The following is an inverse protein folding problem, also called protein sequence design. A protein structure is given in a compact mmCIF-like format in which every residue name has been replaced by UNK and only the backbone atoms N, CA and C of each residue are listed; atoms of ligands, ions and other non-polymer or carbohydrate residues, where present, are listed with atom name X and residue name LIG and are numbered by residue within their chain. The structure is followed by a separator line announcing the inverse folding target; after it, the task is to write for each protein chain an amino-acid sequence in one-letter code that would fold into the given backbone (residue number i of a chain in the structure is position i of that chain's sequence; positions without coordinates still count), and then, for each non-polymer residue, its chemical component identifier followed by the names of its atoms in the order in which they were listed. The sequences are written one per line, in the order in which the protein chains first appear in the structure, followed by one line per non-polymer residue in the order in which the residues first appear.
data_IF_641101362093
#
_entry.id   IF_641101362093
#
_cell.length_a   1.000
_cell.length_b   1.000
_cell.length_c   1.000
_cell.angle_alpha   90.00
_cell.angle_beta   90.00
_cell.angle_gamma   90.00
#
_symmetry.space_group_name_H-M   'P 1'
#
loop_
_entity.id
_entity.type
_entity.pdbx_description
1 polymer ?
#
# COMPACT_ATOMS: atom_id res chain seq x y z
N UNK A 1 2.37 7.14 5.00
CA UNK A 1 1.58 6.19 4.59
C UNK A 1 2.15 4.86 5.88
N UNK A 2 3.23 3.99 5.76
CA UNK A 2 3.97 3.42 6.31
C UNK A 2 3.22 3.16 7.84
N UNK A 3 3.57 4.03 8.76
CA UNK A 3 2.79 4.19 9.86
C UNK A 3 1.26 3.50 9.67
N UNK A 4 0.76 4.49 8.81
CA UNK A 4 -1.38 3.95 8.68
C UNK A 4 -1.32 2.32 8.82
N UNK A 5 -0.70 2.38 7.72
CA UNK A 5 -0.64 0.59 7.33
C UNK A 5 -0.09 -0.76 8.23
N UNK A 6 0.61 -0.15 9.32
CA UNK A 6 0.83 -0.72 10.23
C UNK A 6 0.38 -0.64 11.96
N UNK A 7 -0.40 0.77 11.63
CA UNK A 7 -1.78 0.81 12.71
C UNK A 7 -3.19 0.07 11.98
N UNK A 8 -3.60 -0.41 11.12
CA UNK A 8 -4.50 -0.41 10.76
C UNK A 8 -4.66 -2.20 10.59
N UNK A 9 -3.33 -2.80 9.84
CA UNK A 9 -3.00 -4.08 9.36
C UNK A 9 -2.00 -4.88 10.29
N UNK A 10 -1.28 -4.04 11.13
CA UNK A 10 -0.59 -4.72 11.95
C UNK A 10 1.46 -4.92 11.16
N UNK A 11 1.60 -5.97 11.45
CA UNK A 11 3.09 -6.09 11.19
C UNK A 11 3.16 -6.03 9.17
N UNK A 12 4.19 -5.31 8.75
CA UNK A 12 4.10 -5.12 7.29
C UNK A 12 5.78 -5.64 6.85
N UNK A 13 5.73 -6.32 6.01
CA UNK A 13 6.69 -7.12 5.21
C UNK A 13 7.81 -5.63 4.78
N UNK A 14 8.99 -5.91 5.21
CA UNK A 14 10.08 -5.07 4.61
C UNK A 14 9.91 -4.14 2.99
N UNK A 15 9.18 -5.84 2.27
CA UNK A 15 9.22 -5.41 0.67
C UNK A 15 7.66 -4.34 0.39
N UNK A 16 7.13 -4.71 1.16
CA UNK A 16 5.82 -3.80 1.13
C UNK A 16 6.27 -2.06 1.67
N UNK A 17 7.21 -2.35 2.52
CA UNK A 17 7.81 -1.01 3.07
C UNK A 17 8.38 -0.31 2.05
N UNK A 18 9.14 -1.49 1.25
CA UNK A 18 10.04 -0.82 0.03
C UNK A 18 9.49 -0.11 -1.08
N UNK A 19 8.24 -1.04 -1.42
CA UNK A 19 7.48 -1.00 -2.45
C UNK A 19 6.54 0.82 -1.81
N UNK A 20 6.11 1.21 -1.08
CA UNK A 20 4.98 2.21 -0.79
C UNK A 20 6.15 3.27 -0.30
N UNK A 21 7.38 3.58 -0.11
CA UNK A 21 8.33 4.16 0.30
C UNK A 21 8.55 4.73 -1.75
N UNK A 22 8.63 3.96 -2.41
CA UNK A 22 8.71 4.18 -4.26
C UNK A 22 7.52 4.57 -4.45
N UNK A 23 6.12 4.38 -4.05
CA UNK A 23 5.25 5.53 -4.35
C UNK A 23 4.99 6.98 -4.83
N UNK A 24 5.07 7.24 -5.66
CA UNK A 24 4.87 8.52 -5.86
C UNK A 24 3.05 9.12 -4.92
N UNK A 25 3.06 10.31 -4.66
CA UNK A 25 2.29 11.28 -4.24
C UNK A 25 0.79 10.84 -4.24
N UNK A 26 0.56 10.91 -5.75
CA UNK A 26 -0.40 10.39 -6.05
C UNK A 26 -0.85 9.05 -5.59
N UNK A 27 -0.23 7.97 -5.79
CA UNK A 27 -0.46 6.96 -5.49
C UNK A 27 -0.53 6.91 -3.64
N UNK A 28 0.26 7.35 -2.89
CA UNK A 28 -0.09 7.48 -1.67
C UNK A 28 -1.39 7.94 -1.22
N UNK A 29 -1.56 8.97 -2.05
CA UNK A 29 -3.60 9.39 -1.41
C UNK A 29 -4.31 9.05 -1.71
N UNK A 30 -4.50 7.53 -2.80
CA UNK A 30 -5.26 6.53 -3.58
C UNK A 30 -4.99 5.55 -2.34
N UNK A 31 -3.76 4.84 -2.19
CA UNK A 31 -3.78 4.13 -0.58
C UNK A 31 -4.23 4.28 0.14
N UNK A 32 -4.41 6.00 0.60
CA UNK A 32 -5.01 6.61 1.86
C UNK A 32 -6.17 6.09 1.92
N UNK A 33 -7.01 6.00 0.55
CA UNK A 33 -8.68 6.07 0.62
C UNK A 33 -9.00 4.32 0.48
N UNK A 34 -8.18 3.66 0.17
CA UNK A 34 -8.38 2.16 -0.23
C UNK A 34 -8.02 1.37 0.69
N UNK A 35 -6.66 1.97 1.80
CA UNK A 35 -6.23 1.22 2.64
C UNK A 35 -7.60 1.14 3.75
N UNK A 36 -9.02 1.89 3.94
CA UNK A 36 -9.95 1.67 5.09
C UNK A 36 -10.53 0.46 4.39
N UNK A 37 -10.53 0.07 3.24
CA UNK A 37 -11.43 -0.98 2.36
C UNK A 37 -10.77 -2.12 2.77
N UNK A 38 -9.70 -2.07 2.60
CA UNK A 38 -8.43 -3.45 2.87
C UNK A 38 -8.77 -3.66 4.06
N UNK A 39 -8.42 -5.08 4.16
CA UNK A 39 -8.76 -5.86 5.77
C UNK A 39 -7.50 -6.77 6.22
N UNK A 40 -6.12 -6.80 4.91
CA UNK A 40 -5.03 -7.44 5.24
C UNK A 40 -4.20 -7.11 4.57
N UNK A 41 -2.62 -7.42 4.98
CA UNK A 41 -1.62 -7.40 4.37
C UNK A 41 -1.55 -7.98 2.91
N UNK A 42 -1.99 -8.48 2.33
CA UNK A 42 -2.11 -9.38 1.22
C UNK A 42 -3.03 -8.42 0.21
N UNK A 43 -4.22 -7.59 0.68
CA UNK A 43 -4.90 -6.31 0.06
C UNK A 43 -4.00 -5.58 -0.41
N UNK A 44 -3.03 -4.63 0.55
CA UNK A 44 -2.27 -3.68 0.00
C UNK A 44 -1.28 -4.62 -0.64
N UNK A 45 -0.74 -5.73 -0.75
CA UNK A 45 0.41 -6.31 -1.61
C UNK A 45 -0.37 -6.50 -3.18
N UNK A 46 -1.27 -6.87 -3.00
CA UNK A 46 -1.81 -6.82 -4.17
C UNK A 46 -2.55 -5.32 -5.03
N UNK A 47 -2.91 -4.59 -4.12
CA UNK A 47 -2.87 -3.34 -4.61
C UNK A 47 -1.76 -2.58 -5.12
N UNK A 48 -0.32 -2.88 -4.13
CA UNK A 48 0.61 -2.63 -4.81
C UNK A 48 1.07 -2.91 -6.47
N UNK A 49 0.99 -4.14 -6.32
CA UNK A 49 1.27 -4.76 -7.76
C UNK A 49 0.63 -4.01 -8.89
N UNK A 50 -0.93 -3.73 -8.61
CA UNK A 50 -1.91 -3.57 -9.60
C UNK A 50 -1.73 -1.54 -9.74
N UNK A 51 -1.08 -1.27 -8.74
CA UNK A 51 -0.30 0.15 -8.93
C UNK A 51 0.81 0.02 -10.60
N UNK A 52 1.44 -0.77 -10.70
CA UNK A 52 2.73 -1.29 -11.14
C UNK A 52 3.05 -1.32 -12.33
N UNK A 53 1.33 -2.03 -12.71
CA UNK A 53 0.60 -2.55 -13.88
C UNK A 53 -0.10 -1.60 -14.94
N UNK A 54 -0.31 -0.27 -13.83
CA UNK A 54 -1.31 0.70 -14.45
C UNK A 54 -0.02 1.52 -15.43
N UNK A 55 0.90 1.72 -15.23
CA UNK A 55 1.95 2.57 -15.58
C UNK A 55 2.26 1.55 -16.85
N UNK A 56 2.03 0.61 -17.59
CA UNK A 56 2.26 0.12 -19.07
C UNK A 56 1.20 0.56 -20.09
#
# INVERSE_FOLDING_TARGET
MLRLIRRLLGEISPEVESQVKQLSLAKLDILGEEIFDMKTIADVENWLDSQREIEE
#
